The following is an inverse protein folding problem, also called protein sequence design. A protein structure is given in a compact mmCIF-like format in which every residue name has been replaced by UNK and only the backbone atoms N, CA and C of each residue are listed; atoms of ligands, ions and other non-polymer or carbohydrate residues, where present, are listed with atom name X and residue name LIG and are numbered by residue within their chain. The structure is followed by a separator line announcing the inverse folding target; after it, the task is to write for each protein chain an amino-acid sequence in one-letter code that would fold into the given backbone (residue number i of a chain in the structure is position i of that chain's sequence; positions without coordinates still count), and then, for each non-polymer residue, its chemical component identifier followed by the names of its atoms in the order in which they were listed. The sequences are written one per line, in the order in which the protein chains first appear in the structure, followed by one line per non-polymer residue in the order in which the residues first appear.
data_IF_518693942407
#
_entry.id   IF_518693942407
#
_cell.length_a   1.000
_cell.length_b   1.000
_cell.length_c   1.000
_cell.angle_alpha   90.00
_cell.angle_beta   90.00
_cell.angle_gamma   90.00
#
_symmetry.space_group_name_H-M   'P 1'
#
loop_
_entity.id
_entity.type
_entity.pdbx_description
1 polymer ?
#
# COMPACT_ATOMS: atom_id res chain seq x y z
N UNK A 1 -44.68 -16.24 18.90
CA UNK A 1 -43.00 -15.60 18.90
C UNK A 1 -42.38 -16.49 19.93
N UNK A 2 -41.27 -16.87 19.28
CA UNK A 2 -40.35 -17.80 20.35
C UNK A 2 -39.11 -16.61 20.72
N UNK A 3 -38.94 -16.64 21.80
CA UNK A 3 -38.01 -15.36 22.12
C UNK A 3 -36.87 -15.33 21.80
N UNK A 4 -36.24 -14.41 21.39
CA UNK A 4 -34.97 -14.65 20.29
C UNK A 4 -33.62 -14.67 21.23
N UNK A 5 -32.65 -15.39 20.90
CA UNK A 5 -31.45 -16.01 20.74
C UNK A 5 -30.81 -15.09 21.66
N UNK A 6 -30.89 -13.88 21.65
CA UNK A 6 -30.12 -13.00 21.84
C UNK A 6 -29.24 -13.22 23.13
N UNK A 7 -30.16 -13.61 24.55
CA UNK A 7 -30.06 -14.31 25.93
C UNK A 7 -28.71 -15.33 26.06
N UNK A 8 -29.14 -15.91 25.06
CA UNK A 8 -28.07 -17.48 25.01
C UNK A 8 -26.28 -16.55 24.20
N UNK A 9 -26.66 -15.69 22.84
CA UNK A 9 -25.30 -15.10 22.45
C UNK A 9 -24.55 -14.29 23.35
N UNK A 10 -25.50 -13.73 24.59
CA UNK A 10 -24.91 -12.42 25.31
C UNK A 10 -23.78 -13.76 26.40
N UNK A 11 -24.68 -14.70 26.60
CA UNK A 11 -24.03 -15.37 27.53
C UNK A 11 -22.90 -16.40 27.35
N UNK A 12 -22.82 -17.01 25.90
CA UNK A 12 -21.82 -17.19 25.21
C UNK A 12 -20.43 -16.30 25.15
N UNK A 13 -20.92 -14.93 24.54
CA UNK A 13 -19.60 -14.09 24.90
C UNK A 13 -19.21 -13.84 26.12
N UNK A 14 -20.29 -13.23 27.22
CA UNK A 14 -19.82 -13.19 28.63
C UNK A 14 -18.85 -14.53 29.33
N UNK A 15 -19.01 -16.00 28.81
CA UNK A 15 -18.05 -16.93 29.12
C UNK A 15 -16.78 -17.11 28.32
N UNK A 16 -16.76 -16.36 26.57
CA UNK A 16 -15.55 -16.55 26.06
C UNK A 16 -14.71 -15.65 26.32
N UNK A 17 -14.93 -14.36 27.25
CA UNK A 17 -14.81 -13.22 27.18
C UNK A 17 -15.03 -12.67 28.38
N UNK A 18 -14.66 -13.21 30.00
CA UNK A 18 -15.20 -12.93 31.33
C UNK A 18 -14.50 -11.40 31.51
N UNK A 19 -13.24 -11.06 31.44
CA UNK A 19 -12.51 -10.49 31.80
C UNK A 19 -13.12 -8.47 30.91
N UNK A 20 -13.37 -8.78 29.65
CA UNK A 20 -14.60 -7.92 28.67
C UNK A 20 -15.59 -7.86 29.35
N UNK A 21 -16.42 -8.61 29.83
CA UNK A 21 -17.62 -8.70 30.67
C UNK A 21 -17.25 -7.75 31.63
N UNK A 22 -16.70 -7.91 32.86
CA UNK A 22 -16.30 -6.84 33.84
C UNK A 22 -15.95 -5.70 33.55
N UNK A 23 -15.32 -5.64 32.93
CA UNK A 23 -15.17 -4.14 32.26
C UNK A 23 -16.00 -3.33 31.61
N UNK A 24 -17.05 -3.57 30.63
CA UNK A 24 -18.20 -3.54 30.43
C UNK A 24 -19.15 -3.34 31.48
N UNK A 25 -19.84 -4.10 32.33
CA UNK A 25 -20.53 -3.86 33.36
C UNK A 25 -20.19 -2.79 34.46
N UNK A 26 -18.78 -2.48 34.30
CA UNK A 26 -18.19 -1.49 35.76
C UNK A 26 -18.23 -0.19 34.46
N UNK A 27 -18.15 -0.01 33.46
CA UNK A 27 -18.34 0.84 33.02
C UNK A 27 -20.07 1.59 32.52
N UNK A 28 -20.45 0.65 32.50
CA UNK A 28 -22.06 0.63 32.71
C UNK A 28 -22.95 1.20 33.60
N UNK A 29 -22.46 0.60 34.94
CA UNK A 29 -22.76 0.82 36.50
C UNK A 29 -22.03 2.30 36.71
N UNK A 30 -21.44 3.21 35.52
CA UNK A 30 -20.89 4.56 36.06
C UNK A 30 -21.47 5.83 34.91
N UNK A 31 -22.52 5.24 34.28
CA UNK A 31 -23.08 6.46 33.19
C UNK A 31 -24.05 6.60 33.57
N UNK A 32 -24.61 7.88 33.99
CA UNK A 32 -25.39 8.47 34.02
C UNK A 32 -25.39 9.38 32.59
N UNK A 33 -26.90 9.91 32.57
CA UNK A 33 -27.38 9.84 30.88
C UNK A 33 -26.71 11.13 30.23
N UNK A 34 -25.51 11.66 30.58
CA UNK A 34 -24.40 12.39 29.37
C UNK A 34 -23.56 11.66 29.19
N UNK A 35 -23.50 10.22 29.30
CA UNK A 35 -21.62 9.19 28.88
C UNK A 35 -22.48 8.20 28.44
N UNK A 36 -23.37 8.39 27.47
CA UNK A 36 -23.71 7.23 25.86
C UNK A 36 -22.31 7.84 25.27
N UNK A 37 -22.41 9.30 24.64
CA UNK A 37 -21.28 9.65 24.24
C UNK A 37 -19.32 8.92 24.70
N UNK A 38 -19.29 9.13 25.81
CA UNK A 38 -18.39 8.62 26.44
C UNK A 38 -18.08 6.91 26.39
N UNK A 39 -18.91 6.14 26.43
CA UNK A 39 -18.72 4.72 26.39
C UNK A 39 -19.16 4.97 24.92
N UNK A 40 -19.26 5.33 23.82
CA UNK A 40 -19.37 4.87 22.30
C UNK A 40 -17.98 4.99 22.09
N UNK A 41 -17.46 6.53 22.78
CA UNK A 41 -16.00 6.50 22.69
C UNK A 41 -14.88 5.45 23.02
N UNK A 42 -15.10 4.94 23.80
CA UNK A 42 -15.00 3.84 24.60
C UNK A 42 -14.53 2.60 24.05
N UNK A 43 -15.64 2.46 23.57
CA UNK A 43 -16.21 1.26 23.20
C UNK A 43 -15.35 0.82 21.53
N UNK A 44 -15.73 2.03 20.63
CA UNK A 44 -14.84 2.64 19.59
C UNK A 44 -13.05 1.77 19.86
N UNK A 45 -12.55 2.45 21.12
CA UNK A 45 -11.55 2.65 21.70
C UNK A 45 -10.88 1.02 21.85
N UNK A 46 -11.88 0.84 22.77
CA UNK A 46 -11.52 -1.07 22.74
C UNK A 46 -11.83 -2.12 21.66
N UNK A 47 -12.73 -1.68 20.72
CA UNK A 47 -12.77 -2.25 19.35
C UNK A 47 -11.38 -2.06 18.62
N UNK A 48 -10.73 -0.68 18.83
CA UNK A 48 -10.13 -0.64 17.63
C UNK A 48 -8.74 -1.75 18.53
N UNK A 49 -8.75 -2.11 19.94
CA UNK A 49 -7.71 -2.64 20.61
C UNK A 49 -7.75 -3.88 20.42
N UNK A 50 -8.96 -4.41 20.18
CA UNK A 50 -8.99 -5.72 20.01
C UNK A 50 -8.82 -6.30 18.80
N UNK A 51 -8.99 -5.09 18.00
CA UNK A 51 -8.72 -5.12 16.02
C UNK A 51 -7.62 -5.40 16.40
N UNK A 52 -6.87 -4.78 16.57
CA UNK A 52 -5.78 -4.66 16.93
C UNK A 52 -4.45 -6.36 17.10
N UNK A 53 -5.16 -6.58 18.54
CA UNK A 53 -4.87 -7.48 19.11
C UNK A 53 -5.65 -9.01 18.24
N UNK A 54 -6.56 -8.78 17.71
CA UNK A 54 -7.09 -10.17 16.82
C UNK A 54 -6.99 -9.88 15.10
N UNK A 55 -6.30 -8.51 14.92
CA UNK A 55 -6.16 -8.55 13.03
C UNK A 55 -4.83 -9.29 12.93
N UNK A 56 -4.83 -9.99 11.94
CA UNK A 56 -4.13 -10.64 11.71
C UNK A 56 -4.68 -12.19 11.99
N UNK A 57 -5.41 -12.65 12.19
CA UNK A 57 -6.54 -13.89 12.33
C UNK A 57 -6.32 -14.44 10.87
N UNK A 58 -6.49 -14.03 9.83
CA UNK A 58 -6.15 -14.41 8.46
C UNK A 58 -4.83 -14.72 8.02
N UNK A 59 -3.87 -14.24 8.83
CA UNK A 59 -2.02 -14.80 8.60
C UNK A 59 -1.57 -16.09 9.36
N UNK A 60 -2.50 -16.73 10.49
CA UNK A 60 -2.77 -17.65 11.05
C UNK A 60 -2.78 -19.00 10.15
N UNK A 61 -3.08 -18.47 8.81
CA UNK A 61 -2.90 -19.70 7.40
C UNK A 61 -1.88 -19.64 7.16
N UNK A 62 -0.73 -18.87 7.29
CA UNK A 62 0.61 -18.75 6.93
C UNK A 62 1.68 -19.50 7.82
N UNK A 63 2.01 -20.65 7.58
CA UNK A 63 2.63 -21.58 8.87
C UNK A 63 3.64 -20.87 8.74
N UNK A 64 4.92 -20.05 7.43
CA UNK A 64 5.77 -19.68 8.08
C UNK A 64 5.85 -18.74 9.12
N UNK A 65 6.68 -18.53 10.31
CA UNK A 65 6.55 -17.21 10.95
C UNK A 65 7.64 -16.13 10.29
N UNK A 66 8.21 -16.31 10.06
CA UNK A 66 8.95 -15.03 9.07
C UNK A 66 8.23 -14.80 8.09
N UNK A 67 7.31 -15.51 7.42
CA UNK A 67 6.86 -15.15 6.39
C UNK A 67 5.29 -14.06 6.89
N UNK A 68 4.78 -14.73 8.25
CA UNK A 68 3.67 -13.88 8.70
C UNK A 68 4.33 -12.39 9.16
N UNK A 69 5.43 -12.70 9.51
CA UNK A 69 6.18 -11.65 10.14
C UNK A 69 6.04 -10.50 9.30
N UNK A 70 6.59 -10.94 7.95
CA UNK A 70 6.73 -10.01 6.73
C UNK A 70 5.20 -9.32 6.15
N UNK A 71 4.26 -9.70 5.95
CA UNK A 71 2.83 -10.07 5.72
C UNK A 71 2.36 -8.57 6.96
N UNK A 72 2.99 -8.98 8.21
CA UNK A 72 2.51 -7.65 9.39
C UNK A 72 3.09 -6.37 8.88
N UNK A 73 4.39 -6.74 8.65
CA UNK A 73 5.13 -5.60 8.23
C UNK A 73 4.92 -5.37 7.01
N UNK A 74 4.22 -5.71 5.99
CA UNK A 74 3.84 -5.12 4.97
C UNK A 74 2.06 -4.24 4.80
N UNK A 75 1.98 -4.60 5.76
CA UNK A 75 0.47 -4.39 6.15
C UNK A 75 0.69 -2.96 7.02
N UNK A 76 1.29 -2.99 7.63
CA UNK A 76 1.89 -1.84 8.67
C UNK A 76 2.58 -0.76 8.14
N UNK A 77 3.57 -0.72 7.16
CA UNK A 77 4.05 -0.12 5.79
C UNK A 77 2.76 0.83 5.31
N UNK A 78 1.90 -0.21 4.51
CA UNK A 78 0.72 0.00 3.98
C UNK A 78 -0.64 0.74 4.95
N UNK A 79 -1.08 0.60 5.84
CA UNK A 79 -1.63 1.36 6.41
C UNK A 79 -0.83 3.16 7.21
N UNK A 80 0.26 3.28 7.36
CA UNK A 80 1.09 4.11 7.90
C UNK A 80 1.30 5.06 5.92
N UNK A 81 1.09 4.95 5.24
CA UNK A 81 1.42 5.25 3.36
C UNK A 81 -0.28 5.78 3.34
N UNK A 82 -1.33 4.79 3.65
CA UNK A 82 -2.99 4.78 3.70
C UNK A 82 -3.30 6.58 4.04
N UNK A 83 -2.91 6.47 5.68
CA UNK A 83 -2.88 7.20 6.46
C UNK A 83 -2.97 8.29 6.40
N UNK A 84 -1.57 8.79 5.40
CA UNK A 84 -1.02 10.29 4.82
C UNK A 84 -2.03 10.70 4.06
N UNK A 85 -3.23 9.97 3.15
CA UNK A 85 -4.35 10.59 2.26
C UNK A 85 -5.76 10.02 3.24
N UNK A 86 -5.47 10.01 4.27
CA UNK A 86 -7.05 9.33 5.16
C UNK A 86 -7.41 8.18 4.49
N UNK A 87 -6.77 7.42 3.86
CA UNK A 87 -6.77 6.24 3.66
C UNK A 87 -7.28 4.97 4.66
N UNK A 88 -7.93 3.77 4.45
CA UNK A 88 -7.45 2.75 5.42
C UNK A 88 -7.58 1.59 4.21
N UNK A 89 -6.48 0.77 4.49
CA UNK A 89 -6.26 -0.55 4.16
C UNK A 89 -7.12 -1.69 4.73
N UNK A 90 -7.92 -2.11 3.86
CA UNK A 90 -8.96 -3.19 4.66
C UNK A 90 -8.05 -4.48 5.37
N UNK A 91 -8.73 -4.91 6.86
CA UNK A 91 -7.59 -5.85 7.45
C UNK A 91 -7.85 -7.21 6.11
N UNK A 92 -6.60 -8.01 6.77
CA UNK A 92 -6.39 -9.22 6.04
C UNK A 92 -7.58 -10.26 6.22
N UNK A 93 -8.63 -10.09 6.94
CA UNK A 93 -9.70 -11.12 6.97
C UNK A 93 -10.63 -10.85 5.71
N UNK A 94 -10.66 -8.92 5.23
CA UNK A 94 -11.26 -8.87 4.03
C UNK A 94 -10.67 -9.26 2.48
N UNK A 95 -9.19 -8.90 2.76
CA UNK A 95 -8.46 -9.74 1.35
C UNK A 95 -8.94 -11.28 1.58
N UNK A 96 -8.65 -12.07 2.20
CA UNK A 96 -9.08 -13.55 2.47
C UNK A 96 -10.61 -13.73 1.73
N UNK A 97 -11.90 -13.03 2.52
CA UNK A 97 -13.22 -12.78 2.10
C UNK A 97 -13.08 -12.46 0.71
N UNK A 98 -12.31 -11.88 -0.02
CA UNK A 98 -12.29 -11.36 -1.38
C UNK A 98 -11.79 -12.31 -2.30
N UNK A 99 -11.19 -13.58 -1.91
CA UNK A 99 -10.41 -14.87 -2.01
C UNK A 99 -8.89 -14.77 -2.06
N UNK A 100 -8.45 -13.70 -2.18
CA UNK A 100 -6.78 -13.96 -1.42
C UNK A 100 -6.74 -15.50 -0.45
N UNK A 101 -5.56 -16.29 -1.15
CA UNK A 101 -5.49 -17.62 -0.85
C UNK A 101 -4.17 -16.68 0.14
N UNK A 102 -3.58 -16.67 1.59
CA UNK A 102 -2.91 -16.20 2.72
C UNK A 102 -1.94 -17.75 2.52
N UNK A 103 -2.46 -18.99 2.39
CA UNK A 103 -1.14 -20.30 2.87
C UNK A 103 -0.69 -20.12 1.79
N UNK A 104 -1.26 -19.62 0.14
CA UNK A 104 -0.46 -20.33 -0.96
C UNK A 104 0.69 -18.91 -1.25
N UNK A 105 0.59 -17.25 -0.81
CA UNK A 105 1.08 -16.58 -0.41
C UNK A 105 2.69 -16.76 0.14
N UNK A 106 1.83 -17.11 1.28
CA UNK A 106 2.70 -17.81 2.68
C UNK A 106 4.36 -18.72 1.55
N UNK A 107 3.27 -19.78 1.45
CA UNK A 107 4.27 -20.69 0.66
C UNK A 107 5.35 -20.32 0.02
N UNK A 108 4.64 -19.14 -0.99
CA UNK A 108 5.59 -18.31 -2.09
C UNK A 108 6.40 -17.21 -1.46
N UNK A 109 6.26 -16.88 -0.23
CA UNK A 109 7.20 -15.84 0.28
C UNK A 109 8.04 -16.95 0.98
N UNK A 110 8.25 -17.83 1.57
CA UNK A 110 9.32 -19.08 1.76
C UNK A 110 10.21 -19.50 0.67
N UNK A 111 9.21 -19.58 -0.38
CA UNK A 111 10.34 -20.45 -1.64
C UNK A 111 10.87 -19.34 -2.32
N UNK A 112 10.89 -18.38 -1.86
CA UNK A 112 11.45 -16.94 -2.72
C UNK A 112 11.69 -15.66 -1.43
N UNK A 113 12.89 -15.15 -1.15
CA UNK A 113 13.05 -14.43 -0.43
C UNK A 113 12.89 -12.77 -1.13
N UNK A 114 13.14 -12.91 -2.06
CA UNK A 114 12.89 -11.79 -2.99
C UNK A 114 11.51 -11.05 -3.04
N UNK A 115 10.16 -11.82 -2.82
CA UNK A 115 9.35 -11.12 -2.86
C UNK A 115 8.57 -10.25 -1.88
N UNK A 116 7.96 -9.53 -1.75
CA UNK A 116 6.81 -8.62 -0.83
C UNK A 116 5.77 -8.66 -0.92
N UNK A 117 4.81 -8.16 -0.33
CA UNK A 117 3.30 -8.40 0.32
C UNK A 117 3.17 -6.89 -0.42
N UNK A 118 2.41 -6.99 -1.33
CA UNK A 118 2.00 -5.35 -1.57
C UNK A 118 0.46 -5.36 -1.90
N UNK A 119 0.05 -4.35 -0.23
CA UNK A 119 -1.55 -4.21 -0.37
C UNK A 119 -1.72 -2.51 -1.39
N UNK A 120 -2.20 -2.53 -2.63
CA UNK A 120 -2.21 -1.46 -3.43
C UNK A 120 -3.51 -1.05 -3.45
N UNK A 121 -4.01 0.18 -3.37
CA UNK A 121 -4.72 0.60 -3.81
C UNK A 121 -5.12 1.41 -5.19
N UNK A 122 -6.13 0.71 -5.90
CA UNK A 122 -6.48 1.60 -6.98
C UNK A 122 -7.90 2.47 -7.07
N UNK A 123 -7.01 3.25 -8.40
CA UNK A 123 -8.58 4.27 -8.33
C UNK A 123 -8.08 5.38 -7.55
N UNK A 124 -6.93 5.73 -7.29
CA UNK A 124 -6.45 6.90 -6.13
C UNK A 124 -5.89 7.88 -7.56
N UNK A 125 -5.95 8.18 -8.84
CA UNK A 125 -5.32 9.08 -9.84
C UNK A 125 -3.68 9.38 -9.31
N UNK A 126 -3.79 10.29 -10.68
CA UNK A 126 -2.46 11.04 -10.31
C UNK A 126 -2.35 12.01 -9.50
N UNK A 127 -3.19 12.61 -8.87
CA UNK A 127 -2.33 13.69 -8.24
C UNK A 127 -2.81 12.85 -6.01
N UNK A 128 -3.47 11.82 -6.13
CA UNK A 128 -3.53 11.48 -5.06
C UNK A 128 -1.77 10.72 -4.38
N UNK A 129 -1.40 9.72 -6.12
CA UNK A 129 -0.27 9.10 -6.15
C UNK A 129 0.74 10.29 -5.88
N UNK A 130 0.89 11.31 -6.23
CA UNK A 130 1.47 12.95 -6.61
C UNK A 130 1.66 12.68 -5.20
N UNK A 131 0.68 13.54 -3.80
CA UNK A 131 0.23 13.73 -2.38
C UNK A 131 0.91 12.21 -1.93
N UNK A 132 0.69 11.16 -2.18
CA UNK A 132 1.24 10.32 -1.47
C UNK A 132 2.87 10.16 -1.61
N UNK A 133 3.86 10.55 -2.68
CA UNK A 133 4.93 10.52 -3.08
C UNK A 133 5.98 12.19 -2.67
N UNK A 134 5.00 12.75 -2.31
CA UNK A 134 5.20 14.51 -1.75
C UNK A 134 5.07 14.28 -0.32
N UNK A 135 4.93 13.45 -0.08
CA UNK A 135 4.53 13.34 1.81
C UNK A 135 5.99 12.24 2.23
N UNK A 136 6.05 10.95 1.62
CA UNK A 136 6.96 10.51 1.51
C UNK A 136 8.32 10.96 1.62
N UNK A 137 8.67 12.20 0.54
CA UNK A 137 9.31 12.84 0.08
C UNK A 137 9.48 13.85 1.47
N UNK A 138 8.68 14.17 2.32
CA UNK A 138 8.98 15.18 3.45
C UNK A 138 9.26 14.16 4.53
N UNK A 139 9.52 12.92 4.55
CA UNK A 139 9.99 12.21 5.61
C UNK A 139 11.54 12.05 5.91
N UNK A 140 11.80 12.57 7.43
CA UNK A 140 12.83 12.98 7.61
C UNK A 140 14.55 12.10 6.84
N UNK A 141 13.76 10.94 6.82
CA UNK A 141 15.08 9.70 6.58
C UNK A 141 15.01 9.11 4.58
N UNK A 142 13.90 9.81 4.53
CA UNK A 142 13.18 9.58 3.39
C UNK A 142 14.45 9.57 1.79
N UNK A 143 14.90 8.69 0.82
CA UNK A 143 15.80 8.58 -0.06
C UNK A 143 14.80 9.62 -1.26
N UNK A 144 13.36 9.40 -1.20
CA UNK A 144 13.04 10.80 -2.19
C UNK A 144 12.81 12.65 -1.71
N UNK A 145 13.72 12.67 -0.54
CA UNK A 145 13.50 13.91 0.11
C UNK A 145 14.66 15.03 -0.49
N UNK A 146 14.46 15.94 -0.84
CA UNK A 146 15.41 17.31 -1.81
C UNK A 146 16.63 16.99 -1.18
N UNK A 147 17.55 16.69 -2.62
CA UNK A 147 19.00 16.74 -2.23
C UNK A 147 19.71 18.09 -1.33
N UNK A 148 19.54 17.75 -0.29
CA UNK A 148 20.25 19.03 0.70
C UNK A 148 21.00 20.01 0.16
N UNK A 149 21.17 21.20 0.16
CA UNK A 149 21.83 22.39 -0.02
C UNK A 149 22.88 21.96 0.84
N UNK A 150 24.18 21.92 0.69
CA UNK A 150 25.25 21.37 1.29
C UNK A 150 25.51 22.35 2.27
N UNK A 151 25.71 21.69 3.52
CA UNK A 151 25.97 22.49 4.94
C UNK A 151 26.08 24.30 5.05
N UNK A 152 24.63 24.75 5.28
CA UNK A 152 24.84 26.06 5.49
C UNK A 152 24.72 25.88 7.15
N UNK A 153 25.59 25.68 7.91
CA UNK A 153 25.86 26.53 9.50
C UNK A 153 25.96 28.10 8.90
N UNK A 154 25.87 28.74 9.22
CA UNK A 154 25.96 30.54 9.19
C UNK A 154 24.47 31.38 8.61
N UNK A 155 24.17 32.33 9.16
CA UNK A 155 23.42 33.54 8.42
C UNK A 155 22.38 33.62 7.68
N UNK A 156 21.25 34.05 8.79
CA UNK A 156 20.05 35.17 7.82
C UNK A 156 20.76 35.81 6.70
N UNK A 157 20.56 36.22 5.80
CA UNK A 157 19.78 37.04 4.90
C UNK A 157 18.52 36.60 4.09
N UNK A 158 17.57 37.22 4.52
CA UNK A 158 16.50 36.67 3.44
C UNK A 158 16.90 37.90 1.91
N UNK A 159 17.33 37.21 0.77
CA UNK A 159 17.08 37.96 -0.45
C UNK A 159 15.64 37.28 -1.41
N UNK A 160 15.02 38.14 -0.75
CA UNK A 160 13.78 38.51 -1.70
C UNK A 160 14.34 39.07 -3.11
N UNK A 161 14.31 37.72 -4.37
CA UNK A 161 14.48 37.39 -5.81
C UNK A 161 13.33 36.25 -5.72
N UNK A 162 12.02 36.25 -6.28
CA UNK A 162 11.38 35.01 -6.45
C UNK A 162 11.98 35.04 -7.88
N UNK A 163 13.07 33.73 -7.96
CA UNK A 163 13.44 32.40 -8.29
C UNK A 163 13.20 31.22 -8.32
N UNK A 164 11.42 30.95 -8.10
CA UNK A 164 10.85 29.98 -7.08
C UNK A 164 11.50 28.87 -8.62
N UNK A 165 12.98 27.79 -7.88
CA UNK A 165 13.42 26.56 -8.47
C UNK A 165 11.96 25.78 -8.67
N UNK A 166 11.80 25.16 -9.67
CA UNK A 166 10.32 24.11 -9.45
C UNK A 166 10.49 23.22 -8.41
N UNK A 167 10.13 23.05 -7.20
CA UNK A 167 9.75 22.09 -6.29
C UNK A 167 9.62 20.97 -6.94
N UNK A 168 11.34 20.35 -6.74
CA UNK A 168 11.15 18.79 -7.70
C UNK A 168 10.07 17.69 -7.07
N UNK A 169 9.66 16.94 -8.23
CA UNK A 169 8.31 16.58 -7.41
C UNK A 169 8.74 14.81 -8.04
N UNK A 170 8.55 14.29 -6.50
CA UNK A 170 9.21 12.98 -6.27
C UNK A 170 8.79 11.71 -7.35
N UNK A 171 7.52 11.99 -7.86
CA UNK A 171 6.82 11.58 -8.56
C UNK A 171 6.72 12.31 -9.68
N UNK A 172 7.03 11.64 -10.91
CA UNK A 172 7.37 12.50 -12.34
C UNK A 172 6.50 11.67 -13.36
N UNK A 173 5.22 11.81 -14.18
CA UNK A 173 4.70 11.04 -15.34
C UNK A 173 4.85 11.79 -16.70
N UNK A 174 4.96 10.83 -17.58
CA UNK A 174 5.20 10.91 -18.73
C UNK A 174 3.77 11.50 -19.40
N UNK A 175 3.68 12.20 -20.31
CA UNK A 175 2.51 12.97 -20.61
C UNK A 175 1.47 11.99 -21.13
N UNK A 176 1.68 10.85 -21.60
CA UNK A 176 1.06 9.55 -22.54
C UNK A 176 0.57 8.83 -21.15
N UNK A 177 1.19 8.56 -20.12
CA UNK A 177 0.87 8.00 -18.74
C UNK A 177 -0.21 8.35 -17.75
N UNK A 178 0.27 10.02 -17.93
CA UNK A 178 -0.82 11.35 -17.06
C UNK A 178 -2.46 11.76 -17.78
N UNK A 179 -2.33 11.42 -19.22
CA UNK A 179 -4.06 11.35 -19.66
C UNK A 179 -4.61 10.36 -19.89
N UNK A 180 -3.67 8.65 -20.01
CA UNK A 180 -4.51 7.73 -19.52
C UNK A 180 -4.24 7.05 -18.30
N UNK A 181 -3.87 7.81 -17.29
CA UNK A 181 -3.57 7.32 -15.65
C UNK A 181 -4.93 6.39 -15.33
N UNK A 182 -5.92 6.69 -15.47
CA UNK A 182 -7.04 5.53 -15.09
C UNK A 182 -7.01 4.47 -16.01
N UNK A 183 -6.12 4.24 -17.32
CA UNK A 183 -5.66 2.58 -17.69
C UNK A 183 -4.53 2.23 -16.51
N UNK A 184 -3.90 2.80 -16.27
CA UNK A 184 -2.64 2.37 -15.24
C UNK A 184 -3.54 2.36 -13.74
N UNK A 185 -4.37 2.64 -12.87
CA UNK A 185 -4.76 2.55 -12.10
C UNK A 185 -6.02 1.98 -11.82
N UNK A 186 -6.59 0.78 -12.93
CA UNK A 186 -7.46 -0.04 -12.77
C UNK A 186 -6.83 -1.37 -12.47
N UNK A 187 -7.62 -2.17 -11.45
CA UNK A 187 -7.05 -3.52 -11.31
C UNK A 187 -7.00 -4.28 -13.00
N UNK A 188 -5.54 -5.05 -13.30
CA UNK A 188 -5.22 -5.52 -14.44
C UNK A 188 -6.49 -6.77 -14.44
N UNK A 189 -6.30 -7.33 -13.53
CA UNK A 189 -7.36 -8.75 -13.77
C UNK A 189 -8.45 -8.23 -12.76
N UNK A 190 -9.61 -8.50 -13.48
CA UNK A 190 -10.86 -8.72 -12.92
C UNK A 190 -11.61 -9.59 -12.30
N UNK A 191 -11.01 -10.88 -12.69
CA UNK A 191 -11.31 -11.73 -11.41
C UNK A 191 -9.84 -12.16 -9.79
N UNK A 192 -9.23 -10.83 -10.15
CA UNK A 192 -8.52 -10.74 -9.03
C UNK A 192 -8.69 -10.40 -7.60
N UNK A 193 -8.68 -11.07 -6.74
CA UNK A 193 -9.21 -10.42 -5.10
C UNK A 193 -9.21 -8.92 -4.66
N UNK A 194 -10.20 -8.42 -4.32
CA UNK A 194 -10.20 -7.00 -4.70
C UNK A 194 -11.17 -6.57 -3.47
N UNK A 195 -11.14 -6.45 -2.08
CA UNK A 195 -11.88 -5.65 -1.33
C UNK A 195 -11.68 -4.27 -1.24
N UNK A 196 -13.22 -3.67 -1.21
CA UNK A 196 -13.79 -2.31 -0.89
C UNK A 196 -12.67 -2.01 0.01
N UNK A 197 -12.27 -0.24 0.12
CA UNK A 197 -11.79 0.11 1.49
C UNK A 197 -13.24 -0.02 2.33
N UNK A 198 -12.47 0.05 3.61
CA UNK A 198 -13.66 0.04 4.47
C UNK A 198 -14.87 1.62 4.64
N UNK A 199 -14.36 2.63 3.68
CA UNK A 199 -15.30 4.08 3.78
C UNK A 199 -16.22 3.54 2.14
N UNK A 200 -17.52 3.44 2.65
CA UNK A 200 -17.96 2.87 1.77
C UNK A 200 -18.04 3.98 0.32
N UNK A 201 -17.85 5.78 0.42
CA UNK A 201 -17.62 6.46 -0.64
C UNK A 201 -16.65 6.63 -1.15
N UNK A 202 -15.44 5.48 -0.83
CA UNK A 202 -14.24 5.79 -1.99
C UNK A 202 -14.51 4.57 -2.69
N UNK A 203 -14.05 4.96 -4.15
CA UNK A 203 -14.33 4.27 -5.36
C UNK A 203 -12.87 3.19 -5.41
N UNK A 204 -12.39 3.70 -4.22
CA UNK A 204 -10.81 2.70 -4.25
C UNK A 204 -11.04 1.30 -3.77
N UNK A 205 -10.09 0.52 -4.63
CA UNK A 205 -10.23 -0.80 -4.90
C UNK A 205 -8.82 -1.44 -4.20
N UNK A 206 -8.83 -2.39 -3.50
CA UNK A 206 -7.38 -2.79 -3.04
C UNK A 206 -6.99 -4.31 -3.29
N UNK A 207 -5.58 -4.62 -3.95
CA UNK A 207 -5.35 -5.73 -4.10
C UNK A 207 -4.02 -6.57 -3.39
N UNK A 208 -3.99 -7.46 -3.46
CA UNK A 208 -2.78 -8.21 -2.64
C UNK A 208 -2.26 -9.04 -3.34
N UNK A 209 -0.96 -8.55 -3.82
CA UNK A 209 0.05 -9.67 -4.16
C UNK A 209 1.20 -9.67 -3.62
N UNK A 210 2.50 -10.56 -3.89
CA UNK A 210 3.69 -10.81 -4.10
C UNK A 210 4.59 -9.44 -5.31
N UNK A 211 5.24 -8.78 -4.70
CA UNK A 211 5.94 -8.21 -6.15
C UNK A 211 7.52 -8.56 -5.43
N UNK A 212 8.38 -9.11 -6.67
CA UNK A 212 9.67 -9.36 -6.22
C UNK A 212 10.00 -7.72 -5.71
N UNK A 213 10.72 -7.42 -5.10
CA UNK A 213 11.54 -6.01 -4.60
C UNK A 213 12.78 -5.82 -4.57
N UNK A 214 13.95 -6.89 -5.27
CA UNK A 214 15.15 -6.98 -5.39
C UNK A 214 15.66 -5.39 -5.77
N UNK A 215 16.54 -4.92 -6.01
CA UNK A 215 16.75 -3.64 -6.59
C UNK A 215 16.64 -3.49 -7.62
N UNK A 216 16.84 -4.90 -8.40
CA UNK A 216 16.71 -4.46 -10.31
C UNK A 216 15.59 -5.31 -10.40
N UNK A 217 14.80 -5.06 -11.88
CA UNK A 217 13.42 -6.27 -11.69
C UNK A 217 14.53 -7.72 -11.89
N UNK A 218 13.72 -8.71 -11.86
CA UNK A 218 14.12 -10.10 -11.56
C UNK A 218 14.56 -10.91 -12.87
N UNK A 219 13.46 -10.31 -14.06
CA UNK A 219 13.78 -11.01 -15.39
C UNK A 219 14.20 -9.46 -16.45
N UNK A 220 15.47 -9.29 -16.76
CA UNK A 220 15.63 -8.38 -17.99
C UNK A 220 15.78 -9.10 -19.27
N UNK A 221 15.66 -7.68 -19.84
CA UNK A 221 15.41 -8.06 -21.83
C UNK A 221 14.07 -8.77 -22.51
N UNK A 222 13.15 -9.04 -21.36
CA UNK A 222 11.61 -9.48 -22.02
C UNK A 222 11.02 -7.86 -22.66
N UNK A 223 10.52 -8.60 -23.65
CA UNK A 223 9.53 -7.48 -24.00
C UNK A 223 8.36 -7.54 -23.37
N UNK A 224 7.34 -6.32 -23.52
CA UNK A 224 6.18 -5.92 -23.25
C UNK A 224 5.18 -7.60 -22.95
N UNK A 225 5.41 -7.86 -24.30
CA UNK A 225 4.39 -9.03 -24.28
C UNK A 225 3.95 -10.10 -23.56
N UNK A 226 5.70 -10.59 -22.72
CA UNK A 226 6.49 -11.37 -21.82
C UNK A 226 5.96 -11.89 -20.55
N UNK A 227 5.09 -10.41 -19.98
CA UNK A 227 4.59 -10.39 -18.40
C UNK A 227 3.30 -10.95 -18.11
N UNK A 228 2.67 -11.53 -16.91
CA UNK A 228 2.09 -11.01 -16.52
C UNK A 228 3.07 -9.59 -15.51
N UNK A 229 2.76 -8.16 -15.72
CA UNK A 229 3.72 -7.24 -15.11
C UNK A 229 2.87 -6.70 -13.73
N UNK A 230 4.13 -6.04 -13.03
CA UNK A 230 3.10 -5.64 -12.01
C UNK A 230 2.57 -3.95 -12.35
N UNK A 231 1.84 -4.04 -11.86
CA UNK A 231 0.83 -2.76 -11.92
C UNK A 231 1.70 -1.16 -11.97
N UNK A 232 1.33 -0.31 -11.91
CA UNK A 232 1.40 1.01 -11.44
C UNK A 232 1.03 1.27 -10.28
N UNK A 233 -0.07 0.73 -9.55
CA UNK A 233 -0.50 0.90 -7.98
C UNK A 233 0.25 0.13 -7.26
N UNK A 234 1.00 -1.01 -7.71
CA UNK A 234 1.36 -2.26 -6.92
C UNK A 234 3.28 -1.73 -6.81
N UNK A 235 3.73 -1.09 -7.84
CA UNK A 235 5.14 -0.37 -7.91
C UNK A 235 5.32 0.66 -7.66
N UNK A 236 4.26 1.66 -7.57
CA UNK A 236 4.39 3.00 -6.55
C UNK A 236 3.95 2.70 -5.12
N UNK A 237 3.17 1.94 -4.53
CA UNK A 237 3.31 1.24 -3.21
C UNK A 237 4.43 0.68 -2.78
N UNK A 238 5.27 -0.64 -3.25
CA UNK A 238 6.22 -0.70 -3.25
C UNK A 238 7.24 -0.01 -2.89
N UNK A 239 7.08 1.36 -3.44
CA UNK A 239 8.44 2.61 -3.15
C UNK A 239 8.02 2.64 -1.93
N UNK A 240 6.74 3.14 -1.50
CA UNK A 240 6.51 4.18 -0.64
C UNK A 240 6.54 3.32 0.66
N UNK A 241 6.00 2.29 0.34
CA UNK A 241 6.47 0.44 1.62
C UNK A 241 7.86 0.67 2.35
N UNK A 242 8.86 0.36 1.16
CA UNK A 242 10.00 0.84 1.25
C UNK A 242 10.58 2.06 1.88
N UNK A 243 9.82 3.58 1.28
CA UNK A 243 10.41 4.29 1.98
C UNK A 243 10.08 4.47 3.65
N UNK A 244 9.06 3.69 4.32
CA UNK A 244 8.15 4.07 5.65
C UNK A 244 9.57 2.89 6.05
N UNK A 245 9.85 1.97 5.86
CA UNK A 245 10.14 0.82 6.42
C UNK A 245 11.94 1.12 6.13
N UNK A 246 12.46 2.20 5.76
CA UNK A 246 13.91 2.76 5.60
C UNK A 246 15.08 1.67 4.66
N UNK A 247 14.11 1.11 3.61
CA UNK A 247 14.54 0.15 2.71
C UNK A 247 14.70 1.08 1.71
N UNK A 248 16.01 0.21 0.92
CA UNK A 248 16.26 1.04 -0.50
C UNK A 248 15.52 0.66 -1.49
N UNK A 249 14.93 1.79 -2.63
CA UNK A 249 14.23 2.07 -3.31
C UNK A 249 14.52 1.22 -4.44
N UNK A 250 13.88 0.74 -5.60
CA UNK A 250 14.20 -0.84 -6.27
C UNK A 250 14.15 0.67 -7.66
N UNK A 251 14.53 -0.12 -9.00
CA UNK A 251 14.84 -0.17 -10.24
C UNK A 251 15.50 1.12 -10.17
N UNK A 252 16.81 1.68 -9.40
CA UNK A 252 17.99 2.63 -9.32
C UNK A 252 18.67 2.98 -10.61
N UNK A 253 19.04 1.54 -11.50
CA UNK A 253 19.62 1.10 -12.51
C UNK A 253 18.94 0.61 -13.79
N UNK A 254 17.85 0.15 -13.75
CA UNK A 254 16.83 -0.27 -14.54
C UNK A 254 15.57 0.12 -15.06
N UNK A 255 14.65 -0.36 -15.60
CA UNK A 255 13.18 -0.60 -15.85
C UNK A 255 12.40 -0.97 -15.45
N UNK A 256 10.96 -1.42 -14.90
CA UNK A 256 10.19 -2.13 -14.94
C UNK A 256 9.23 -2.12 -16.09
N UNK A 257 8.42 -2.64 -16.48
CA UNK A 257 7.43 -2.79 -17.32
C UNK A 257 6.29 -2.80 -16.43
N UNK A 258 5.26 -2.09 -16.39
CA UNK A 258 4.11 -1.48 -16.07
C UNK A 258 2.31 -2.54 -16.91
N UNK A 259 1.71 -3.39 -15.79
CA UNK A 259 0.81 -3.64 -16.41
C UNK A 259 0.08 -2.34 -17.57
N UNK A 260 -0.92 -2.94 -18.20
CA UNK A 260 -1.88 -2.18 -19.26
C UNK A 260 -0.65 -1.30 -20.39
N UNK A 261 -1.04 -1.41 -21.74
CA UNK A 261 -0.96 -0.93 -22.73
C UNK A 261 -1.53 0.53 -22.98
N UNK A 262 -1.33 1.93 -23.38
CA UNK A 262 -1.01 3.05 -23.31
C UNK A 262 -1.49 3.42 -24.69
N UNK A 263 -2.44 4.09 -25.18
CA UNK A 263 -2.37 4.57 -26.81
C UNK A 263 -2.93 3.60 -27.75
N UNK A 264 -4.11 3.29 -27.43
CA UNK A 264 -4.69 1.90 -28.21
C UNK A 264 -3.59 0.95 -28.47
N UNK A 265 -2.64 0.37 -27.34
CA UNK A 265 -2.19 -0.93 -27.83
C UNK A 265 -0.72 -0.49 -27.72
N UNK A 266 0.05 0.91 -28.70
CA UNK A 266 1.28 1.29 -29.13
C UNK A 266 2.33 1.31 -28.02
N UNK A 267 1.81 1.98 -26.82
CA UNK A 267 2.75 2.33 -25.80
C UNK A 267 2.33 1.00 -24.84
N UNK A 268 3.41 1.22 -23.88
CA UNK A 268 3.53 0.71 -22.29
C UNK A 268 4.48 1.39 -21.35
N UNK A 269 3.48 1.75 -20.11
CA UNK A 269 4.50 2.57 -19.33
C UNK A 269 5.25 1.27 -18.46
N UNK A 270 6.23 2.29 -18.52
CA UNK A 270 7.41 1.75 -17.48
C UNK A 270 7.83 2.84 -16.22
N UNK A 271 8.44 1.90 -14.97
CA UNK A 271 8.61 2.65 -13.61
C UNK A 271 10.04 2.82 -13.49
N UNK A 272 10.81 3.56 -13.02
CA UNK A 272 12.21 3.65 -12.76
C UNK A 272 12.47 4.83 -11.80
N UNK A 273 13.29 4.60 -10.77
CA UNK A 273 13.45 5.35 -9.44
C UNK A 273 15.27 6.14 -10.35
N UNK A 274 14.71 7.31 -10.48
CA UNK A 274 16.49 8.08 -10.64
C UNK A 274 16.98 8.69 -9.11
N UNK A 275 17.88 7.93 -9.12
CA UNK A 275 18.84 8.16 -7.51
C UNK A 275 19.50 9.33 -7.55
N UNK A 276 19.47 9.67 -8.56
CA UNK A 276 20.66 11.09 -8.88
C UNK A 276 19.59 12.35 -8.61
N UNK A 277 18.68 11.91 -9.33
CA UNK A 277 17.14 12.90 -8.77
C UNK A 277 16.25 12.68 -7.91
N UNK A 278 16.37 11.62 -7.13
CA UNK A 278 15.62 11.13 -5.98
C UNK A 278 13.86 11.30 -6.51
N UNK A 279 13.78 10.69 -7.90
CA UNK A 279 12.52 10.92 -8.46
C UNK A 279 11.89 9.70 -9.09
N UNK A 280 10.78 8.86 -8.25
CA UNK A 280 10.12 7.72 -9.62
C UNK A 280 9.52 8.83 -10.47
N UNK A 281 9.91 7.99 -12.13
CA UNK A 281 9.65 8.45 -13.40
C UNK A 281 8.83 7.27 -13.67
N UNK A 282 7.67 7.50 -14.50
CA UNK A 282 6.45 6.56 -15.10
C UNK A 282 6.45 7.27 -16.77
N UNK A 283 7.55 6.09 -17.21
CA UNK A 283 7.73 7.24 -18.74
C UNK A 283 6.86 5.77 -19.66
N UNK A 284 6.67 6.42 -20.95
CA UNK A 284 6.22 5.23 -21.93
C UNK A 284 7.29 5.46 -22.87
N UNK A 285 7.34 3.76 -22.99
CA UNK A 285 7.86 3.70 -24.64
C UNK A 285 6.97 2.46 -25.60
N UNK A 286 7.38 2.40 -26.95
CA UNK A 286 6.38 1.79 -27.74
C UNK A 286 6.58 -0.13 -27.78
N UNK A 287 5.28 -0.26 -27.59
CA UNK A 287 5.39 -1.67 -27.63
C UNK A 287 6.49 -2.97 -28.61
N UNK A 288 7.29 -3.36 -28.41
CA UNK A 288 8.79 -3.84 -29.17
C UNK A 288 9.74 -3.19 -28.83
N UNK A 289 9.90 -1.80 -28.82
CA UNK A 289 11.24 -1.50 -28.67
C UNK A 289 11.58 -1.73 -26.94
N UNK A 290 12.54 -2.98 -26.98
CA UNK A 290 13.57 -3.12 -25.62
C UNK A 290 14.50 -2.91 -25.69
N UNK A 291 15.11 -2.64 -24.73
CA UNK A 291 16.49 -2.20 -24.25
C UNK A 291 16.96 -2.90 -23.11
N UNK A 292 18.37 -3.40 -23.30
CA UNK A 292 18.93 -4.40 -22.56
C UNK A 292 18.89 -4.13 -20.46
N UNK A 293 18.18 -2.57 -20.60
CA UNK A 293 18.19 -2.49 -18.77
C UNK A 293 16.49 -2.64 -18.61
N UNK A 294 15.79 -2.85 -19.20
CA UNK A 294 14.37 -2.74 -19.31
C UNK A 294 14.00 -4.45 -19.26
N UNK A 295 13.39 -4.58 -17.93
CA UNK A 295 12.86 -6.05 -17.17
C UNK A 295 11.24 -5.69 -16.56
N UNK A 296 11.23 -7.05 -16.26
CA UNK A 296 9.52 -7.36 -15.58
C UNK A 296 10.04 -7.67 -14.42
N UNK A 297 8.77 -7.25 -13.14
CA UNK A 297 8.79 -7.69 -11.64
C UNK A 297 7.32 -8.78 -11.83
N UNK A 298 7.55 -10.09 -12.12
CA UNK A 298 6.25 -10.63 -12.29
C UNK A 298 5.54 -11.06 -11.02
N UNK A 299 4.31 -10.76 -10.45
CA UNK A 299 3.59 -10.78 -9.41
C UNK A 299 3.26 -12.14 -8.89
N UNK A 300 3.44 -12.16 -8.02
CA UNK A 300 2.48 -13.62 -7.38
C UNK A 300 0.82 -13.28 -6.79
N UNK A 301 0.13 -13.50 -7.05
CA UNK A 301 -1.30 -13.36 -6.98
C UNK A 301 -2.53 -15.02 -6.54
#
# INVERSE_FOLDING_TARGET
MAPTDEGSGARLARVLFPDLAADLDSALAGSGAGADQGFDAWLDGRTEVVRAELGGAAFGAVDDAASRERFERAFAAARTVAGWVGLRVPEPEAFASAGVDFARLGAALAADPTLTPVAAPYGLGADGWRSLFARAASEERSPLGPLGSPGGGGGATADARGDGAPVAQPLVLASEAEREFSLLDIVPDRSAPAPHGPERASSVRWTLRLVPAGLAPAVLGLSFEHGPHASLPEMLMLQLTRVVAGDPLVDARSFTWLAGALADGRLAARHVYDSAERVVRINCREVGHQGPHLGARPPVG
#
